data_IF_163325433634
#
_entry.id   IF_163325433634
#
_cell.length_a   1.000
_cell.length_b   1.000
_cell.length_c   1.000
_cell.angle_alpha   90.00
_cell.angle_beta   90.00
_cell.angle_gamma   90.00
#
_symmetry.space_group_name_H-M   'P 1'
#
loop_
_entity.id
_entity.type
_entity.pdbx_description
1 polymer ?
#
# COMPACT_ATOMS: atom_id res chain seq x y z
N UNK A 1 -36.76 7.77 -21.19
CA UNK A 1 -35.54 8.24 -21.29
C UNK A 1 -35.05 8.89 -20.29
N UNK A 2 -35.38 8.57 -19.25
CA UNK A 2 -35.04 9.29 -17.56
C UNK A 2 -33.71 7.80 -17.07
N UNK A 3 -33.85 6.55 -17.05
CA UNK A 3 -33.01 5.50 -17.05
C UNK A 3 -31.66 5.29 -17.70
N UNK A 4 -31.83 6.41 -18.93
CA UNK A 4 -30.41 6.53 -20.02
C UNK A 4 -29.38 7.53 -19.61
N UNK A 5 -30.00 8.54 -18.37
CA UNK A 5 -29.15 9.21 -17.87
C UNK A 5 -28.32 8.63 -16.82
N UNK A 6 -28.71 8.26 -15.95
CA UNK A 6 -28.56 7.68 -14.58
C UNK A 6 -27.34 6.21 -15.33
N UNK A 7 -27.71 5.50 -16.29
CA UNK A 7 -27.28 4.73 -16.21
C UNK A 7 -26.18 4.87 -17.43
N UNK A 8 -26.25 6.06 -17.87
CA UNK A 8 -24.76 6.98 -18.73
C UNK A 8 -23.69 7.61 -17.83
N UNK A 9 -24.29 8.25 -16.66
CA UNK A 9 -22.89 7.96 -15.46
C UNK A 9 -22.35 7.26 -14.99
N UNK A 10 -22.93 6.00 -14.80
CA UNK A 10 -22.64 5.06 -13.93
C UNK A 10 -21.62 3.90 -15.23
N UNK A 11 -22.31 3.76 -16.51
CA UNK A 11 -21.36 3.40 -17.55
C UNK A 11 -20.34 4.51 -18.10
N UNK A 12 -20.14 5.53 -18.11
CA UNK A 12 -18.82 6.33 -17.73
C UNK A 12 -17.93 6.06 -16.95
N UNK A 13 -18.50 5.54 -15.37
CA UNK A 13 -17.76 5.62 -14.49
C UNK A 13 -16.86 4.14 -14.49
N UNK A 14 -17.55 2.54 -14.78
CA UNK A 14 -17.00 1.46 -15.97
C UNK A 14 -16.18 1.62 -16.76
N UNK A 15 -16.09 2.50 -17.95
CA UNK A 15 -15.69 2.84 -18.75
C UNK A 15 -14.05 3.93 -18.02
N UNK A 16 -14.24 4.97 -17.17
CA UNK A 16 -13.10 5.34 -16.60
C UNK A 16 -12.44 3.99 -16.22
N UNK A 17 -12.81 3.34 -15.32
CA UNK A 17 -12.51 2.32 -14.60
C UNK A 17 -11.13 1.34 -15.10
N UNK A 18 -11.62 1.10 -16.50
CA UNK A 18 -10.54 0.54 -17.27
C UNK A 18 -9.80 1.37 -18.08
N UNK A 19 -9.58 2.41 -17.85
CA UNK A 19 -8.80 3.19 -18.49
C UNK A 19 -8.00 3.51 -17.13
N UNK A 20 -8.45 3.96 -16.58
CA UNK A 20 -7.89 3.70 -14.61
C UNK A 20 -6.88 2.65 -14.71
N UNK A 21 -7.27 1.30 -15.12
CA UNK A 21 -6.65 -0.49 -14.87
C UNK A 21 -5.60 0.13 -15.11
N UNK A 22 -5.12 0.61 -16.97
CA UNK A 22 -3.95 1.22 -17.41
C UNK A 22 -3.16 1.69 -16.99
N UNK A 23 -3.13 2.68 -16.23
CA UNK A 23 -2.22 3.65 -15.35
C UNK A 23 -1.05 3.00 -14.86
N UNK A 24 -0.79 2.26 -14.47
CA UNK A 24 0.14 1.20 -13.65
C UNK A 24 1.31 0.82 -15.18
N UNK A 25 0.90 0.95 -16.10
CA UNK A 25 1.84 1.05 -17.31
C UNK A 25 3.03 1.99 -16.80
N UNK A 26 1.81 3.27 -16.21
CA UNK A 26 3.58 4.25 -16.00
C UNK A 26 4.64 3.83 -14.80
N UNK A 27 4.52 3.07 -14.02
CA UNK A 27 4.99 2.53 -13.00
C UNK A 27 6.42 1.79 -13.61
N UNK A 28 6.41 1.16 -15.09
CA UNK A 28 7.29 0.88 -15.46
C UNK A 28 8.67 1.31 -15.41
N UNK A 29 8.63 2.79 -16.35
CA UNK A 29 9.94 3.31 -16.17
C UNK A 29 10.27 4.29 -15.05
N UNK A 30 9.05 4.70 -14.23
CA UNK A 30 9.61 4.84 -12.66
C UNK A 30 10.18 4.23 -12.36
N UNK A 31 10.45 2.65 -12.10
CA UNK A 31 10.88 1.83 -11.77
C UNK A 31 12.41 1.58 -12.30
N UNK A 32 12.76 1.52 -13.99
CA UNK A 32 13.82 1.72 -14.58
C UNK A 32 14.48 2.99 -13.57
N UNK A 33 14.11 3.85 -13.55
CA UNK A 33 14.89 4.90 -13.12
C UNK A 33 15.34 4.81 -11.30
N UNK A 34 14.18 4.42 -11.18
CA UNK A 34 14.70 3.90 -9.54
C UNK A 34 15.82 2.85 -9.40
N UNK A 35 16.01 2.01 -10.55
CA UNK A 35 16.76 0.93 -10.72
C UNK A 35 18.22 1.24 -9.86
N UNK A 36 18.48 2.29 -10.21
CA UNK A 36 20.31 2.87 -10.02
C UNK A 36 19.85 2.76 -8.43
N UNK A 37 18.98 3.35 -7.63
CA UNK A 37 18.76 3.46 -5.96
C UNK A 37 18.64 2.16 -5.35
N UNK A 38 17.76 0.86 -5.84
CA UNK A 38 18.23 -0.69 -5.82
C UNK A 38 19.47 -1.12 -5.63
N UNK A 39 20.17 -0.77 -6.96
CA UNK A 39 21.99 -1.46 -7.08
C UNK A 39 22.59 -0.79 -5.77
N UNK A 40 22.26 0.40 -5.18
CA UNK A 40 22.83 1.03 -4.09
C UNK A 40 22.87 0.46 -2.81
N UNK A 41 20.80 0.19 -2.76
CA UNK A 41 20.53 -0.62 -1.16
C UNK A 41 20.77 -1.78 -1.12
N UNK A 42 21.41 -2.52 -2.38
CA UNK A 42 21.66 -3.70 -2.10
C UNK A 42 23.66 -3.49 -1.66
N UNK A 43 24.21 -2.75 -2.14
CA UNK A 43 25.58 -2.71 -2.02
C UNK A 43 25.73 -2.05 -0.28
N UNK A 44 24.99 -1.45 0.17
CA UNK A 44 24.56 -1.04 1.18
C UNK A 44 24.34 -1.99 2.23
N UNK A 45 23.73 -3.12 1.87
CA UNK A 45 23.63 -4.15 2.67
C UNK A 45 24.28 -5.17 2.49
N UNK A 46 24.84 -5.49 1.60
CA UNK A 46 26.16 -6.32 1.57
C UNK A 46 27.37 -5.10 2.68
N UNK A 47 27.87 -4.03 2.39
CA UNK A 47 28.12 -3.21 3.79
C UNK A 47 27.88 -3.64 4.50
N UNK A 48 26.87 -3.88 5.36
CA UNK A 48 26.20 -3.68 6.58
C UNK A 48 26.21 -5.32 7.11
N UNK A 49 26.37 -6.42 5.92
CA UNK A 49 26.83 -7.00 6.54
C UNK A 49 28.32 -8.16 7.17
N UNK A 50 29.18 -7.22 6.14
CA UNK A 50 30.46 -7.56 6.96
C UNK A 50 31.01 -6.50 7.88
N UNK A 51 30.07 -5.17 8.10
CA UNK A 51 30.06 -4.82 9.36
C UNK A 51 30.20 -5.39 10.60
N UNK A 52 28.53 -6.28 9.97
CA UNK A 52 27.80 -7.05 11.16
C UNK A 52 28.57 -8.55 11.31
N UNK A 53 29.67 -9.03 10.25
CA UNK A 53 30.05 -10.00 10.90
C UNK A 53 31.71 -9.49 11.55
N UNK A 54 31.94 -8.43 11.20
CA UNK A 54 33.39 -7.58 12.01
C UNK A 54 32.88 -7.81 13.63
N UNK A 55 31.73 -7.39 14.20
CA UNK A 55 31.23 -7.04 15.08
C UNK A 55 30.65 -8.14 15.76
N UNK A 56 30.04 -9.09 15.68
CA UNK A 56 29.50 -10.40 16.13
C UNK A 56 30.40 -11.39 15.61
N UNK A 57 31.17 -11.52 15.14
CA UNK A 57 31.82 -13.05 14.87
C UNK A 57 31.15 -13.63 13.78
N UNK A 58 29.40 -13.81 13.69
CA UNK A 58 28.93 -14.58 13.59
C UNK A 58 28.08 -14.38 12.11
N UNK A 59 27.63 -14.78 10.76
CA UNK A 59 27.57 -14.74 9.48
C UNK A 59 26.17 -14.46 10.03
N UNK A 60 25.76 -13.35 9.37
CA UNK A 60 23.70 -13.24 9.20
C UNK A 60 23.04 -13.87 9.24
N UNK A 61 22.52 -15.05 9.73
CA UNK A 61 21.56 -15.80 8.66
C UNK A 61 20.34 -15.05 8.43
N UNK A 62 20.05 -14.76 7.36
CA UNK A 62 19.01 -14.32 6.56
C UNK A 62 17.95 -15.24 6.57
N UNK A 63 16.90 -15.55 7.38
CA UNK A 63 16.04 -16.33 7.87
C UNK A 63 14.76 -15.90 6.55
N UNK A 64 14.74 -15.52 5.73
CA UNK A 64 13.54 -15.24 4.62
C UNK A 64 12.88 -16.64 4.41
N UNK A 65 13.46 -17.73 4.60
CA UNK A 65 12.71 -18.88 3.90
C UNK A 65 12.78 -19.66 2.96
N UNK A 66 11.04 -19.78 2.76
CA UNK A 66 10.82 -19.93 1.35
C UNK A 66 9.85 -18.89 1.28
N UNK A 67 9.43 -17.61 2.19
CA UNK A 67 8.75 -17.20 1.83
C UNK A 67 8.61 -15.75 0.23
N UNK A 68 10.17 -15.61 -0.21
CA UNK A 68 10.48 -14.87 -1.43
C UNK A 68 10.04 -15.46 -2.48
N UNK A 69 10.16 -16.73 -2.27
CA UNK A 69 10.00 -18.42 -3.13
C UNK A 69 8.30 -18.39 -3.52
N UNK A 70 7.83 -18.25 -2.28
CA UNK A 70 6.08 -18.21 -2.23
C UNK A 70 5.66 -16.93 -2.80
N UNK A 71 6.09 -15.75 -2.92
CA UNK A 71 5.35 -14.86 -3.10
C UNK A 71 5.72 -14.28 -4.92
N UNK A 72 6.88 -14.63 -5.02
CA UNK A 72 7.44 -14.59 -6.46
C UNK A 72 6.67 -15.47 -7.11
N UNK A 73 6.20 -16.81 -7.03
CA UNK A 73 5.35 -17.60 -7.31
C UNK A 73 3.78 -17.42 -7.78
N UNK A 74 3.68 -17.32 -6.33
CA UNK A 74 2.69 -17.34 -5.42
C UNK A 74 1.19 -16.05 -6.06
N UNK A 75 2.25 -14.71 -5.85
CA UNK A 75 1.69 -13.63 -6.25
C UNK A 75 1.25 -13.51 -7.64
N UNK A 76 2.12 -13.46 -8.93
CA UNK A 76 1.80 -13.83 -10.02
C UNK A 76 0.42 -14.52 -10.51
N UNK A 77 0.91 -15.61 -9.73
CA UNK A 77 -0.70 -17.05 -10.49
C UNK A 77 -1.82 -16.77 -9.83
N UNK A 78 -1.96 -15.98 -8.28
CA UNK A 78 -2.94 -15.13 -7.96
C UNK A 78 -3.41 -13.87 -8.56
N UNK A 79 -2.32 -13.16 -9.03
CA UNK A 79 -2.72 -11.80 -10.28
C UNK A 79 -3.08 -12.27 -11.63
N UNK A 80 -3.13 -13.54 -12.07
CA UNK A 80 -3.66 -13.97 -13.06
C UNK A 80 -4.98 -14.62 -12.98
N UNK A 81 -4.70 -15.18 -11.98
CA UNK A 81 -6.37 -15.88 -11.77
C UNK A 81 -7.85 -14.82 -11.13
N UNK A 82 -7.05 -13.65 -10.66
CA UNK A 82 -8.00 -12.63 -10.12
C UNK A 82 -8.39 -11.79 -11.51
N UNK A 83 -7.54 -11.63 -13.00
CA UNK A 83 -7.80 -11.62 -13.91
C UNK A 83 -9.08 -12.10 -14.69
N UNK A 84 -8.77 -13.29 -14.65
CA UNK A 84 -9.15 -14.61 -15.25
C UNK A 84 -10.94 -14.24 -14.80
N UNK A 85 -10.88 -14.12 -13.38
CA UNK A 85 -12.37 -14.17 -12.94
C UNK A 85 -13.05 -12.72 -13.26
N UNK A 86 -12.45 -11.61 -13.19
CA UNK A 86 -13.05 -10.03 -13.68
C UNK A 86 -13.12 -10.22 -15.09
N UNK A 87 -12.67 -11.23 -16.20
CA UNK A 87 -12.70 -11.26 -17.62
C UNK A 87 -14.10 -12.59 -17.66
N UNK A 88 -14.12 -13.12 -17.17
CA UNK A 88 -15.60 -14.54 -17.02
C UNK A 88 -16.30 -13.67 -16.75
N UNK A 89 -16.34 -12.90 -15.62
CA UNK A 89 -17.71 -12.16 -14.94
C UNK A 89 -17.81 -10.78 -16.06
N UNK A 90 -16.72 -10.04 -16.35
CA UNK A 90 -16.95 -8.81 -17.59
C UNK A 90 -17.38 -9.32 -18.93
N UNK A 91 -18.85 -9.43 -19.68
CA UNK A 91 -19.32 -9.96 -20.67
C UNK A 91 -18.44 -9.08 -21.69
N UNK A 92 -18.09 -8.10 -21.80
CA UNK A 92 -18.03 -7.20 -22.75
C UNK A 92 -16.53 -7.19 -23.45
N UNK A 93 -15.56 -7.88 -23.34
CA UNK A 93 -14.29 -8.19 -23.66
C UNK A 93 -14.00 -9.38 -25.18
N UNK A 94 -12.95 -8.92 -25.32
CA UNK A 94 -12.40 -9.65 -26.69
C UNK A 94 -11.32 -10.31 -25.72
N UNK A 95 -11.37 -11.36 -26.00
CA UNK A 95 -9.74 -12.44 -25.18
C UNK A 95 -8.90 -11.57 -25.42
N UNK A 96 -8.87 -10.86 -26.61
CA UNK A 96 -6.93 -10.37 -26.73
C UNK A 96 -6.50 -9.06 -26.12
N UNK A 97 -8.04 -7.99 -25.91
CA UNK A 97 -7.64 -7.09 -24.82
C UNK A 97 -7.28 -7.59 -23.05
N UNK A 98 -7.57 -8.75 -22.88
CA UNK A 98 -7.34 -9.28 -21.26
C UNK A 98 -5.86 -9.62 -21.28
N UNK A 99 -5.04 -9.57 -21.91
CA UNK A 99 -3.50 -10.07 -22.20
C UNK A 99 -2.99 -9.14 -21.36
N UNK A 100 -3.02 -7.39 -21.81
CA UNK A 100 -2.40 -6.36 -21.11
C UNK A 100 -2.50 -6.25 -19.60
N UNK A 101 -4.14 -6.34 -19.53
CA UNK A 101 -4.69 -6.15 -18.22
C UNK A 101 -3.91 -7.21 -16.91
N UNK A 102 -3.95 -8.47 -17.73
CA UNK A 102 -3.16 -9.49 -16.93
C UNK A 102 -1.76 -9.18 -16.93
N UNK A 103 -0.70 -8.78 -17.86
CA UNK A 103 0.79 -8.14 -17.50
C UNK A 103 0.52 -6.82 -16.48
N UNK A 104 -0.14 -6.18 -16.63
CA UNK A 104 -0.03 -4.91 -15.91
C UNK A 104 -0.27 -5.33 -14.10
N UNK A 105 -1.23 -6.24 -14.34
CA UNK A 105 -1.58 -6.71 -12.64
C UNK A 105 -0.66 -7.60 -12.27
N UNK A 106 0.28 -8.36 -12.74
CA UNK A 106 1.03 -9.21 -12.47
C UNK A 106 2.07 -7.92 -12.19
N UNK A 107 2.37 -6.88 -12.85
CA UNK A 107 3.85 -6.23 -12.41
C UNK A 107 3.35 -5.29 -11.28
N UNK A 108 1.74 -5.10 -11.27
CA UNK A 108 1.16 -4.56 -9.60
C UNK A 108 2.03 -5.24 -8.51
N UNK A 109 1.26 -6.48 -9.04
CA UNK A 109 1.43 -7.17 -7.45
C UNK A 109 3.03 -7.50 -7.18
N UNK A 110 3.88 -8.17 -8.54
CA UNK A 110 5.41 -8.11 -8.15
C UNK A 110 6.08 -6.94 -7.40
N UNK A 111 5.58 -5.88 -8.11
CA UNK A 111 6.18 -4.31 -7.25
C UNK A 111 5.73 -4.36 -6.01
N UNK A 112 4.36 -4.47 -5.28
CA UNK A 112 4.37 -4.56 -4.13
C UNK A 112 5.04 -5.95 -3.00
N UNK A 113 4.92 -7.02 -3.90
CA UNK A 113 5.91 -8.82 -2.96
C UNK A 113 6.97 -7.86 -3.38
N UNK A 114 7.99 -7.63 -4.17
CA UNK A 114 9.14 -6.76 -3.60
C UNK A 114 9.16 -5.99 -2.65
N UNK A 115 8.37 -5.08 -2.37
CA UNK A 115 8.36 -3.64 -1.21
C UNK A 115 8.24 -4.82 0.14
N UNK A 116 7.33 -5.86 -0.16
CA UNK A 116 6.78 -6.76 1.16
C UNK A 116 8.77 -7.24 1.56
N UNK A 117 9.09 -7.93 0.70
CA UNK A 117 10.36 -8.42 1.05
C UNK A 117 10.91 -7.97 1.40
N UNK A 118 11.57 -6.32 0.93
CA UNK A 118 12.65 -5.30 1.88
C UNK A 118 12.45 -5.01 2.76
N UNK A 119 10.86 -4.89 3.60
CA UNK A 119 10.30 -4.34 4.57
C UNK A 119 10.59 -5.83 5.85
N UNK A 120 10.22 -6.46 5.11
CA UNK A 120 10.42 -7.58 6.27
C UNK A 120 11.98 -8.30 6.41
N UNK A 121 12.80 -8.53 5.17
CA UNK A 121 14.14 -8.57 5.25
C UNK A 121 14.80 -7.27 6.46
N UNK A 122 14.62 -6.06 6.48
CA UNK A 122 14.97 -5.08 7.22
C UNK A 122 14.66 -5.30 8.48
N UNK A 123 13.07 -5.91 8.86
CA UNK A 123 12.60 -5.91 10.41
C UNK A 123 12.93 -7.21 10.85
N UNK A 124 13.60 -8.22 9.95
CA UNK A 124 14.00 -9.91 10.60
C UNK A 124 15.66 -9.48 10.67
N UNK A 125 16.47 -8.94 10.27
CA UNK A 125 17.96 -8.34 10.30
C UNK A 125 17.92 -7.32 11.81
N UNK A 126 16.76 -6.45 12.18
CA UNK A 126 16.91 -4.99 13.17
C UNK A 126 16.70 -6.44 14.04
N UNK A 127 15.63 -7.37 14.22
CA UNK A 127 15.49 -8.36 15.24
C UNK A 127 16.07 -8.75 15.70
N UNK A 128 17.07 -9.45 14.28
CA UNK A 128 18.25 -10.71 14.71
C UNK A 128 19.28 -10.11 15.72
N UNK A 129 19.78 -8.86 15.11
CA UNK A 129 20.68 -7.81 15.26
C UNK A 129 20.32 -6.99 17.32
N UNK A 130 19.30 -7.38 17.52
CA UNK A 130 18.54 -6.74 18.68
C UNK A 130 18.45 -7.43 19.50
N UNK A 131 18.87 -8.83 19.56
CA UNK A 131 18.88 -9.68 20.09
C UNK A 131 20.10 -10.24 20.40
N UNK A 132 20.94 -10.35 19.21
CA UNK A 132 23.04 -10.34 19.30
C UNK A 132 22.70 -9.02 20.32
N UNK A 133 22.20 -8.05 20.35
CA UNK A 133 23.23 -7.25 21.17
C UNK A 133 22.51 -7.31 22.86
N UNK A 134 21.29 -7.36 22.53
CA UNK A 134 20.68 -7.74 24.33
C UNK A 134 21.80 -9.05 25.21
N UNK A 135 21.97 -10.61 24.27
CA UNK A 135 23.16 -10.99 24.16
C UNK A 135 24.41 -10.48 24.83
N UNK A 136 24.71 -9.98 24.22
CA UNK A 136 26.22 -9.17 24.38
C UNK A 136 26.03 -8.36 25.27
N UNK A 137 24.93 -7.41 26.00
CA UNK A 137 24.95 -6.79 26.73
C UNK A 137 24.91 -7.39 28.37
N UNK A 138 24.16 -8.77 28.28
CA UNK A 138 23.99 -9.82 29.34
C UNK A 138 25.56 -10.29 29.74
N UNK A 139 26.65 -10.54 28.98
CA UNK A 139 28.03 -11.20 29.45
C UNK A 139 28.37 -9.59 29.22
N UNK A 140 28.77 -9.48 30.48
CA UNK A 140 29.11 -8.09 30.88
C UNK A 140 30.21 -7.58 30.40
N UNK A 141 29.72 -6.48 28.92
CA UNK A 141 30.07 -6.05 28.06
C UNK A 141 31.15 -4.66 27.98
N UNK A 142 32.05 -4.49 27.63
CA UNK A 142 33.24 -3.62 27.48
C UNK A 142 32.74 -2.53 26.70
N UNK A 143 32.59 -0.75 27.36
CA UNK A 143 32.06 -0.29 26.63
C UNK A 143 32.23 0.25 24.89
N UNK A 144 33.16 -0.52 24.71
CA UNK A 144 33.35 -0.42 23.12
C UNK A 144 32.61 -1.52 22.19
N UNK A 145 32.01 -2.19 23.05
CA UNK A 145 31.06 -2.99 22.19
C UNK A 145 29.65 -2.25 22.16
N UNK A 146 29.77 -1.94 22.85
CA UNK A 146 28.28 -0.79 22.78
C UNK A 146 28.47 0.17 21.67
N UNK A 147 29.53 0.85 21.71
CA UNK A 147 29.53 1.61 20.46
C UNK A 147 29.51 0.93 19.26
N UNK A 148 30.03 -0.17 19.15
CA UNK A 148 30.04 -1.24 17.76
C UNK A 148 28.20 -1.31 17.59
N UNK A 149 27.94 -1.84 18.54
CA UNK A 149 26.20 -1.68 17.69
C UNK A 149 25.25 -0.68 17.83
N UNK A 150 25.70 0.17 18.28
CA UNK A 150 25.12 1.68 17.76
C UNK A 150 25.44 1.99 16.43
N UNK A 151 26.80 1.66 15.97
CA UNK A 151 27.25 2.43 14.82
C UNK A 151 26.86 1.09 13.77
N UNK A 152 26.43 -0.31 14.15
CA UNK A 152 25.43 -1.07 13.10
C UNK A 152 23.64 -0.85 13.45
N UNK A 153 23.63 -0.30 14.22
CA UNK A 153 21.83 0.64 14.22
C UNK A 153 21.77 1.48 13.15
N UNK A 154 22.84 2.74 13.61
CA UNK A 154 23.30 3.81 12.59
C UNK A 154 23.57 3.40 11.44
N UNK A 155 23.63 2.51 10.84
CA UNK A 155 23.88 2.06 9.29
C UNK A 155 22.57 0.88 9.26
N UNK A 156 21.85 0.19 9.87
CA UNK A 156 20.81 -0.40 9.93
C UNK A 156 19.58 0.96 9.23
N UNK A 157 19.46 1.90 10.44
CA UNK A 157 18.41 2.99 10.30
C UNK A 157 18.82 3.63 9.14
N UNK A 158 19.91 3.93 8.28
CA UNK A 158 20.35 4.51 6.72
C UNK A 158 19.70 3.82 5.97
N UNK A 159 19.90 1.95 5.91
CA UNK A 159 19.57 1.42 5.13
C UNK A 159 18.15 1.20 4.73
N UNK A 160 16.90 1.17 6.01
CA UNK A 160 15.93 1.39 5.82
C UNK A 160 14.98 2.43 5.11
N UNK A 161 16.00 3.53 5.54
CA UNK A 161 15.41 4.74 4.76
C UNK A 161 15.86 4.68 3.47
N UNK A 162 17.22 4.27 3.10
CA UNK A 162 17.49 4.11 1.73
C UNK A 162 16.70 3.45 0.72
N UNK A 163 15.63 1.85 1.37
CA UNK A 163 14.73 1.26 0.84
C UNK A 163 13.98 2.31 0.71
N UNK A 164 13.05 3.35 1.45
CA UNK A 164 12.07 4.31 1.67
C UNK A 164 12.26 4.79 -0.07
N UNK A 165 13.61 5.65 0.10
CA UNK A 165 14.01 6.41 -1.01
C UNK A 165 13.79 6.00 -2.50
N UNK A 166 14.40 4.34 -2.27
CA UNK A 166 14.75 3.61 -3.37
C UNK A 166 13.39 3.07 -4.05
N UNK A 167 12.35 2.71 -3.43
CA UNK A 167 10.94 2.55 -3.78
C UNK A 167 10.26 3.82 -3.78
N UNK A 168 10.60 4.93 -3.40
CA UNK A 168 10.18 5.78 -3.18
C UNK A 168 8.73 7.14 -3.70
N UNK A 169 9.08 6.76 -5.79
CA UNK A 169 8.06 7.34 -6.55
C UNK A 169 7.78 6.25 -6.94
N UNK A 170 8.06 4.88 -7.27
CA UNK A 170 7.16 3.55 -7.40
C UNK A 170 6.00 3.26 -6.34
N UNK A 171 6.41 2.72 -4.65
CA UNK A 171 5.02 3.20 -4.08
C UNK A 171 4.27 4.12 -3.99
N UNK A 172 4.86 5.81 -4.11
CA UNK A 172 3.40 6.31 -3.64
C UNK A 172 2.65 6.35 -4.88
N UNK A 173 2.94 6.07 -6.27
CA UNK A 173 2.43 5.91 -7.34
C UNK A 173 1.38 4.66 -7.26
N UNK A 174 2.32 3.48 -6.80
CA UNK A 174 1.55 2.36 -6.45
C UNK A 174 0.31 2.56 -5.21
N UNK A 175 0.47 3.16 -4.08
CA UNK A 175 -0.64 3.60 -3.44
C UNK A 175 -1.51 4.32 -3.72
N UNK A 176 -1.57 5.58 -4.45
CA UNK A 176 -2.11 6.42 -5.32
C UNK A 176 -3.69 5.75 -6.28
N UNK A 177 -2.44 4.45 -6.97
CA UNK A 177 -3.08 4.14 -8.13
C UNK A 177 -4.44 3.00 -7.03
N UNK A 178 -4.18 2.28 -6.40
CA UNK A 178 -4.66 1.30 -4.89
C UNK A 178 -6.13 2.27 -4.67
N UNK A 179 -5.75 3.43 -3.90
CA UNK A 179 -6.63 4.36 -3.66
C UNK A 179 -7.98 4.82 -4.24
N UNK A 180 -7.22 4.76 -6.00
CA UNK A 180 -8.32 5.21 -6.92
C UNK A 180 -9.11 4.13 -7.16
N UNK A 181 -8.39 2.73 -7.47
CA UNK A 181 -9.00 1.72 -8.14
C UNK A 181 -9.93 1.16 -6.82
N UNK A 182 -9.83 1.36 -5.52
CA UNK A 182 -10.14 0.76 -4.50
C UNK A 182 -11.58 1.37 -4.29
N UNK A 183 -11.78 3.22 -4.50
CA UNK A 183 -12.68 4.08 -4.51
C UNK A 183 -13.73 3.63 -5.38
N UNK A 184 -12.99 3.81 -7.01
CA UNK A 184 -13.70 3.54 -8.08
C UNK A 184 -15.03 2.15 -7.69
N UNK A 185 -13.83 0.87 -7.14
CA UNK A 185 -15.05 -0.06 -7.70
C UNK A 185 -15.73 -0.50 -6.46
N UNK A 186 -15.95 0.22 -5.17
CA UNK A 186 -16.60 0.45 -4.04
C UNK A 186 -17.83 1.10 -4.81
N UNK A 187 -17.45 2.01 -5.35
CA UNK A 187 -18.53 3.18 -5.84
C UNK A 187 -19.13 2.13 -7.08
N UNK A 188 -18.32 1.65 -7.98
CA UNK A 188 -19.56 0.74 -8.60
C UNK A 188 -19.82 -0.49 -8.42
N UNK A 189 -19.71 -0.68 -6.86
CA UNK A 189 -20.60 -2.02 -6.13
C UNK A 189 -21.89 -1.10 -5.73
N UNK A 190 -21.44 -0.41 -5.21
CA UNK A 190 -22.64 0.59 -4.58
C UNK A 190 -23.57 1.51 -5.27
N UNK A 191 -23.98 1.80 -6.51
CA UNK A 191 -24.28 2.20 -7.26
C UNK A 191 -25.42 1.20 -7.94
N UNK A 192 -24.92 -0.04 -8.16
CA UNK A 192 -25.51 -1.11 -8.68
C UNK A 192 -26.32 -1.93 -7.50
N UNK A 193 -26.08 -1.88 -6.35
CA UNK A 193 -26.82 -2.20 -4.84
C UNK A 193 -28.43 -1.65 -5.35
N UNK A 194 -28.85 -0.78 -6.03
CA UNK A 194 -30.28 -0.61 -6.41
C UNK A 194 -31.19 -1.42 -7.15
N UNK A 195 -30.36 -1.99 -8.87
CA UNK A 195 -30.91 -2.55 -9.74
C UNK A 195 -30.75 -3.89 -9.43
N UNK A 196 -29.99 -4.40 -8.65
CA UNK A 196 -29.70 -5.63 -8.10
C UNK A 196 -28.53 -6.10 -8.36
N UNK A 197 -27.87 -6.94 -7.35
CA UNK A 197 -26.33 -7.98 -7.80
C UNK A 197 -26.58 -8.65 -9.24
N UNK A 198 -25.95 -8.19 -9.82
CA UNK A 198 -24.94 -8.69 -11.12
C UNK A 198 -23.99 -10.04 -11.25
N UNK A 199 -23.99 -10.59 -12.15
CA UNK A 199 -22.24 -11.43 -12.07
C UNK A 199 -21.64 -10.28 -12.05
N UNK A 200 -20.99 -9.52 -13.19
CA UNK A 200 -19.98 -8.29 -12.85
C UNK A 200 -19.93 -7.85 -11.54
N UNK A 201 -20.32 -7.47 -10.49
CA UNK A 201 -20.40 -7.47 -9.29
C UNK A 201 -19.20 -8.18 -8.32
N UNK A 202 -19.19 -9.22 -9.15
CA UNK A 202 -17.95 -10.46 -8.03
C UNK A 202 -16.52 -10.12 -8.27
N UNK A 203 -16.80 -9.84 -9.82
CA UNK A 203 -15.15 -9.47 -10.23
C UNK A 203 -14.89 -8.09 -9.50
N UNK A 204 -15.85 -6.94 -9.18
CA UNK A 204 -15.71 -5.84 -8.95
C UNK A 204 -15.13 -6.05 -7.23
N UNK A 205 -15.83 -6.89 -6.84
CA UNK A 205 -16.00 -7.44 -5.15
C UNK A 205 -14.19 -7.66 -4.81
N UNK A 206 -14.38 -9.08 -5.74
CA UNK A 206 -12.70 -9.61 -5.58
C UNK A 206 -11.69 -8.73 -5.55
N UNK A 207 -11.59 -8.15 -6.69
CA UNK A 207 -10.64 -6.94 -7.26
C UNK A 207 -10.40 -6.16 -5.99
N UNK A 208 -11.59 -5.34 -5.50
CA UNK A 208 -11.78 -4.18 -4.50
C UNK A 208 -10.97 -4.92 -3.07
N UNK A 209 -10.94 -6.13 -2.49
CA UNK A 209 -10.71 -6.78 -2.19
C UNK A 209 -9.47 -7.15 -1.99
N UNK A 210 -8.90 -7.53 -3.05
CA UNK A 210 -7.47 -7.62 -3.07
C UNK A 210 -7.05 -6.80 -3.35
N UNK A 211 -6.91 -5.54 -3.95
CA UNK A 211 -6.61 -4.27 -3.87
C UNK A 211 -6.23 -3.58 -2.03
N UNK A 212 -7.17 -3.76 -1.35
CA UNK A 212 -7.84 -3.70 -0.20
C UNK A 212 -6.43 -4.07 0.56
N UNK A 213 -6.21 -5.17 0.73
CA UNK A 213 -5.05 -6.43 1.24
C UNK A 213 -3.95 -6.10 1.02
N UNK A 214 -3.73 -5.52 -0.35
CA UNK A 214 -2.39 -5.22 -0.86
C UNK A 214 -2.14 -3.99 -0.12
N UNK A 215 -2.87 -3.22 -0.38
CA UNK A 215 -2.77 -1.48 0.18
C UNK A 215 -2.57 -1.62 1.73
N UNK A 216 -3.45 -2.62 2.31
CA UNK A 216 -2.99 -3.02 3.43
C UNK A 216 -1.46 -3.77 3.88
N UNK A 217 -1.05 -4.36 4.06
CA UNK A 217 0.64 -5.17 3.49
C UNK A 217 1.48 -4.19 3.40
N UNK A 218 1.10 -3.24 2.50
CA UNK A 218 2.12 -2.03 2.07
C UNK A 218 2.09 -1.19 3.24
N UNK A 219 1.39 -0.60 3.67
CA UNK A 219 1.21 0.14 4.89
C UNK A 219 1.94 -0.78 6.21
N UNK A 220 0.99 -2.16 6.19
CA UNK A 220 1.58 -2.72 7.74
C UNK A 220 3.12 -3.18 7.47
N UNK A 221 3.58 -3.62 6.69
CA UNK A 221 5.16 -4.06 6.83
C UNK A 221 6.04 -3.44 6.65
N UNK A 222 5.75 -1.94 6.12
CA UNK A 222 6.73 -0.44 6.14
C UNK A 222 6.50 -0.06 7.78
N UNK A 223 5.59 -0.20 8.43
CA UNK A 223 5.05 0.29 9.81
C UNK A 223 6.19 -0.99 10.89
N UNK A 224 5.87 -2.35 10.23
CA UNK A 224 6.47 -3.17 11.51
C UNK A 224 7.89 -3.00 11.26
N UNK A 225 8.94 -2.93 9.72
CA UNK A 225 9.94 -2.63 9.42
C UNK A 225 10.40 -1.61 10.31
N UNK A 226 9.98 -0.24 10.30
CA UNK A 226 10.22 0.74 11.36
C UNK A 226 9.77 0.63 12.81
N UNK A 227 9.27 -0.02 12.97
CA UNK A 227 9.06 -0.42 14.71
C UNK A 227 10.14 -1.28 15.11
N UNK A 228 10.49 -2.58 14.40
CA UNK A 228 11.18 -2.81 14.69
C UNK A 228 12.71 -2.13 15.08
N UNK A 229 12.90 -1.57 13.44
CA UNK A 229 14.77 -0.70 13.78
C UNK A 229 15.02 0.10 15.04
N UNK A 230 13.28 0.75 15.69
CA UNK A 230 13.41 1.55 16.41
C UNK A 230 12.77 1.13 18.03
N UNK A 231 12.11 0.52 17.86
CA UNK A 231 11.45 -0.47 19.68
C UNK A 231 12.00 -1.36 20.05
N UNK A 232 12.37 -1.97 18.71
CA UNK A 232 13.23 -3.31 19.34
C UNK A 232 14.67 -2.80 20.50
N UNK A 233 15.29 -1.88 19.53
CA UNK A 233 16.50 -1.58 20.35
C UNK A 233 16.46 -0.78 21.71
N UNK A 234 15.74 0.19 21.38
CA UNK A 234 14.79 1.11 22.66
C UNK A 234 14.33 0.01 23.90
N UNK A 235 13.41 -0.95 23.61
CA UNK A 235 12.89 -1.46 24.63
C UNK A 235 14.18 -2.63 25.19
N UNK A 236 15.46 -2.84 24.61
CA UNK A 236 16.24 -3.96 25.11
C UNK A 236 17.42 -2.69 25.58
N UNK A 237 17.45 -1.78 24.88
CA UNK A 237 18.56 -0.31 26.15
C UNK A 237 17.73 -0.33 27.58
N UNK A 238 16.22 0.12 27.91
CA UNK A 238 16.15 0.28 28.68
C UNK A 238 15.80 -0.97 29.80
N UNK A 239 15.97 -1.93 29.05
CA UNK A 239 15.93 -3.32 29.53
C UNK A 239 17.27 -3.36 30.45
N UNK A 240 18.34 -2.86 30.35
CA UNK A 240 19.59 -3.09 30.74
C UNK A 240 19.89 -2.32 31.95
N UNK A 241 20.28 -3.49 33.02
CA UNK A 241 20.20 -3.14 34.37
C UNK A 241 21.45 -2.25 34.40
N UNK A 242 21.64 -0.57 34.63
CA UNK A 242 23.30 0.43 34.31
C UNK A 242 23.27 0.22 36.00
N UNK A 243 23.16 -0.48 36.68
CA UNK A 243 23.53 -0.78 38.49
C UNK A 243 25.22 -1.17 38.50
N UNK A 244 25.25 -2.40 37.14
CA UNK A 244 26.28 -3.38 37.73
C UNK A 244 27.41 -2.45 36.25
N UNK A 245 27.01 -1.74 36.08
CA UNK A 245 27.96 -0.95 34.52
C UNK A 245 28.80 -0.02 34.90
N UNK A 246 29.87 -0.40 34.05
CA UNK A 246 31.14 0.50 34.43
C UNK A 246 30.40 2.65 33.70
N UNK A 247 30.74 3.16 34.79
CA UNK A 247 30.24 4.81 34.04
C UNK A 247 30.73 4.99 32.57
N UNK A 248 31.75 5.04 31.82
CA UNK A 248 32.16 4.76 30.30
C UNK A 248 31.02 4.08 29.95
N UNK A 249 30.48 2.75 30.30
CA UNK A 249 29.28 1.97 29.36
C UNK A 249 28.20 2.63 29.56
N UNK A 250 28.15 3.26 30.78
CA UNK A 250 26.49 3.99 31.10
C UNK A 250 26.54 5.33 30.15
N UNK A 251 27.12 5.92 29.86
CA UNK A 251 27.55 7.14 28.91
C UNK A 251 27.28 6.38 27.96
N UNK A 252 28.09 5.54 27.23
CA UNK A 252 27.58 5.16 25.47
C UNK A 252 26.18 4.66 25.73
N UNK A 253 25.52 3.63 26.73
CA UNK A 253 23.89 3.70 26.65
C UNK A 253 23.36 4.69 26.26
N UNK A 254 23.62 5.77 27.35
CA UNK A 254 22.80 7.47 26.91
C UNK A 254 23.20 7.45 25.58
N UNK A 255 24.33 7.80 25.16
CA UNK A 255 24.12 8.48 23.74
C UNK A 255 24.04 7.65 23.12
N UNK A 256 23.63 6.11 23.20
CA UNK A 256 22.60 5.68 21.83
C UNK A 256 21.17 5.57 22.40
N UNK A 257 20.45 5.71 23.57
CA UNK A 257 19.39 5.45 23.39
C UNK A 257 19.06 6.93 23.05
N UNK A 258 19.59 8.73 23.00
CA UNK A 258 19.26 9.76 22.60
C UNK A 258 19.66 9.50 21.21
N UNK A 259 20.55 9.00 20.48
CA UNK A 259 20.74 8.37 19.19
C UNK A 259 19.20 7.95 18.40
N UNK A 260 18.80 6.69 19.13
CA UNK A 260 17.39 5.98 18.58
C UNK A 260 16.22 7.03 18.95
N UNK A 261 16.04 8.02 19.72
CA UNK A 261 14.87 9.23 19.63
C UNK A 261 15.81 9.99 19.00
N UNK A 262 16.98 10.48 18.54
CA UNK A 262 17.02 11.95 17.73
C UNK A 262 17.13 11.27 16.35
N UNK A 263 17.31 10.02 15.88
CA UNK A 263 17.26 9.56 14.46
C UNK A 263 15.85 9.15 13.84
N UNK A 264 15.65 9.78 12.70
CA UNK A 264 14.14 9.06 12.22
C UNK A 264 14.32 7.68 11.46
N UNK A 265 14.04 6.86 12.02
CA UNK A 265 13.53 5.61 11.36
C UNK A 265 12.55 5.07 10.64
N UNK A 266 11.74 5.80 10.46
CA UNK A 266 9.91 5.92 9.79
C UNK A 266 10.72 5.43 8.37
N UNK A 267 9.66 4.73 7.92
CA UNK A 267 10.10 4.97 5.89
C UNK A 267 9.61 5.64 5.39
N UNK A 268 10.04 6.71 5.18
CA UNK A 268 9.30 8.12 3.89
C UNK A 268 9.56 7.26 2.85
N UNK A 269 9.15 7.74 1.95
CA UNK A 269 9.05 7.89 0.41
C UNK A 269 9.19 8.98 -0.10
N UNK A 270 10.53 9.24 -0.69
CA UNK A 270 11.43 10.32 -1.03
C UNK A 270 11.52 11.06 -0.29
N UNK A 271 10.64 11.58 1.27
CA UNK A 271 10.97 12.80 2.30
C UNK A 271 9.42 12.95 1.75
N UNK A 272 8.70 12.95 1.06
CA UNK A 272 7.37 13.28 0.97
C UNK A 272 6.26 12.83 2.32
N UNK A 273 6.04 11.80 2.70
CA UNK A 273 5.39 11.10 3.63
C UNK A 273 6.02 9.50 4.06
N UNK A 274 5.95 9.57 5.21
CA UNK A 274 6.05 7.73 5.65
C UNK A 274 4.83 6.76 5.51
N UNK A 275 5.28 5.96 5.08
CA UNK A 275 4.64 5.07 4.90
C UNK A 275 4.43 3.88 6.60
N UNK A 276 2.97 4.20 6.94
CA UNK A 276 2.94 3.55 7.98
C UNK A 276 1.20 3.11 7.93
N UNK A 277 1.09 2.33 9.17
CA UNK A 277 -0.46 2.13 9.64
C UNK A 277 -1.35 3.58 9.54
N UNK A 278 -0.82 4.31 9.64
CA UNK A 278 -1.44 5.81 10.11
C UNK A 278 -2.14 6.91 8.41
N UNK A 279 -1.03 6.41 7.16
CA UNK A 279 -1.33 6.86 6.07
C UNK A 279 -2.18 5.95 5.94
N UNK A 280 -2.56 3.98 5.96
CA UNK A 280 -3.84 3.44 5.57
C UNK A 280 -5.05 3.43 6.46
N UNK A 281 -4.93 3.86 7.12
CA UNK A 281 -6.50 5.10 8.11
C UNK A 281 -6.78 5.87 7.34
N UNK A 282 -6.05 7.27 7.20
CA UNK A 282 -6.03 8.07 6.26
C UNK A 282 -6.72 8.05 4.89
N UNK A 283 -6.20 7.27 4.49
CA UNK A 283 -6.47 6.89 3.00
C UNK A 283 -8.49 5.68 3.16
N UNK A 284 -8.17 5.10 3.72
CA UNK A 284 -9.79 4.75 3.76
C UNK A 284 -10.51 5.69 4.17
N UNK A 285 -10.36 6.51 5.46
CA UNK A 285 -11.07 7.93 5.79
C UNK A 285 -11.45 8.65 4.52
N UNK A 286 -10.34 9.06 3.62
CA UNK A 286 -10.49 9.74 2.78
C UNK A 286 -11.51 9.26 1.52
N UNK A 287 -11.23 7.82 1.01
CA UNK A 287 -11.97 6.95 -0.07
C UNK A 287 -13.18 7.10 0.63
N UNK A 288 -13.95 6.88 2.11
CA UNK A 288 -15.24 7.05 2.38
C UNK A 288 -16.28 8.48 2.26
N UNK A 289 -15.11 9.32 2.41
CA UNK A 289 -15.27 10.69 2.11
C UNK A 289 -15.19 10.95 0.48
N UNK A 290 -14.73 10.29 -0.57
CA UNK A 290 -14.80 10.84 -2.02
C UNK A 290 -16.67 10.23 -2.31
N UNK A 291 -16.37 8.59 -1.37
CA UNK A 291 -17.67 7.67 -2.03
C UNK A 291 -18.78 8.33 -1.66
N UNK A 292 -19.01 9.07 -0.39
CA UNK A 292 -20.40 9.83 -0.02
C UNK A 292 -20.30 11.18 -1.06
N UNK A 293 -19.20 11.97 -1.40
CA UNK A 293 -19.73 12.75 -2.40
C UNK A 293 -20.39 12.29 -3.51
N UNK A 294 -18.97 10.90 -4.31
CA UNK A 294 -20.05 10.15 -5.51
C UNK A 294 -21.37 10.14 -5.49
N UNK A 295 -21.42 9.42 -4.32
CA UNK A 295 -23.47 9.34 -4.16
C UNK A 295 -24.00 10.44 -4.06
N UNK A 296 -23.28 11.30 -3.57
CA UNK A 296 -24.35 12.30 -3.47
C UNK A 296 -24.58 13.46 -4.65
N UNK A 297 -23.51 13.37 -5.07
CA UNK A 297 -23.50 13.67 -6.73
C UNK A 297 -24.79 12.86 -7.52
N UNK A 298 -24.41 11.49 -7.73
CA UNK A 298 -25.74 10.91 -8.14
C UNK A 298 -27.15 11.22 -7.91
N UNK A 299 -27.26 11.11 -6.78
CA UNK A 299 -28.49 11.78 -5.93
C UNK A 299 -29.26 12.81 -5.89
N UNK A 300 -28.03 14.01 -6.89
CA UNK A 300 -28.80 15.04 -6.67
C UNK A 300 -28.79 15.36 -8.69
N UNK A 301 -28.99 14.50 -9.13
CA UNK A 301 -29.03 14.59 -10.88
C UNK A 301 -30.56 14.77 -10.51
N UNK A 302 -31.51 15.85 -11.07
CA UNK A 302 -32.81 15.76 -10.81
C UNK A 302 -33.45 14.62 -11.80
N UNK A 303 -34.46 14.13 -10.96
CA UNK A 303 -35.46 12.97 -11.70
C UNK A 303 -36.23 14.47 -12.12
N UNK A 304 -36.60 14.29 -13.31
CA UNK A 304 -37.25 15.07 -14.80
C UNK A 304 -38.74 14.62 -14.43
N UNK A 305 -39.56 15.29 -13.35
CA UNK A 305 -40.36 15.08 -12.78
C UNK A 305 -41.70 15.48 -14.52
N UNK A 306 -42.18 14.66 -14.90
CA UNK A 306 -43.16 15.02 -15.92
C UNK A 306 -44.21 15.14 -15.68
N UNK A 307 -44.50 16.22 -15.16
CA UNK A 307 -46.05 17.47 -15.00
C UNK A 307 -46.27 17.93 -15.94
N UNK A 308 -46.92 17.15 -17.35
CA UNK A 308 -47.24 18.06 -18.44
C UNK A 308 -48.78 17.89 -17.70
N UNK A 309 -49.18 19.66 -17.78
CA UNK A 309 -50.76 19.78 -17.14
C UNK A 309 -51.58 19.54 -18.24
N UNK A 310 -51.98 18.28 -18.07
CA UNK A 310 -53.39 18.26 -19.12
C UNK A 310 -54.14 19.18 -19.56
N UNK A 311 -53.92 20.27 -20.37
CA UNK A 311 -55.33 20.92 -20.83
C UNK A 311 -56.16 20.06 -21.31
N UNK A 312 -56.99 19.86 -20.73
CA UNK A 312 -58.57 18.82 -21.06
C UNK A 312 -59.19 19.79 -22.02
N UNK A 313 -59.28 19.12 -23.61
CA UNK A 313 -60.13 19.62 -24.65
C UNK A 313 -61.87 19.53 -23.61
N UNK A 314 -61.73 20.74 -23.53
CA UNK A 314 -63.32 20.74 -22.97
C UNK A 314 -64.20 21.38 -24.73
N UNK A 315 -64.56 19.90 -25.04
CA UNK A 315 -65.78 20.18 -25.98
C UNK A 315 -66.99 19.91 -25.85
N UNK A 316 -68.07 21.39 -25.48
CA UNK A 316 -69.49 21.25 -24.79
C UNK A 316 -70.49 22.16 -26.12
N UNK A 317 -70.77 21.20 -27.52
CA UNK A 317 -71.94 21.76 -27.73
C UNK A 317 -73.28 22.19 -27.11
N UNK A 318 -73.91 22.94 -28.03
CA UNK A 318 -75.33 23.56 -27.57
C UNK A 318 -75.29 25.20 -27.17
N UNK A 319 -75.77 26.71 -26.64
CA UNK A 319 -77.25 26.37 -27.61
C UNK A 319 -77.22 27.72 -28.60
N UNK A 320 -78.00 27.09 -29.47
CA UNK A 320 -79.25 27.99 -30.79
C UNK A 320 -79.49 29.28 -29.67
N UNK A 321 -79.57 30.17 -29.61
CA UNK A 321 -80.83 31.19 -30.11
C UNK A 321 -80.25 32.70 -30.70
N UNK A 322 -81.00 33.38 -32.02
CA UNK A 322 -81.68 34.94 -32.02
C UNK A 322 -81.42 35.77 -31.53
N UNK A 323 -80.43 36.35 -31.98
CA UNK A 323 -80.95 38.05 -32.35
C UNK A 323 -80.12 38.64 -33.54
#
# INVERSE_FOLDING_TARGET
MVRTAEGRFEEAVIDYLFTVYLVPIVINPIAWYEGRKHAKVLTNMMSFEKLYRRVTKKNLMLCLGNTPLVIAIGLPVLAVSCMVVTHVTMVHFKFLQVIPYCYINMVTFLIGGSWYVYCDLIGNVAQTVADDFQSALKNIGPSSRIADYRALWMMLSKLIRDVGNAFGYTVTFLCLYLFLIITLTIYGLLSQIQDGLGIKDVGLTITALFCGVMLFFICDEAHYASNCVKVQFQKKLLLVELNWMSDDAQQEINMFLRATEMNPTEMSLGGFFDVNRTLFKSLIATMVTYLVVLLQFQISIPEDIGSYPNVATTNTNATKDIN
#
